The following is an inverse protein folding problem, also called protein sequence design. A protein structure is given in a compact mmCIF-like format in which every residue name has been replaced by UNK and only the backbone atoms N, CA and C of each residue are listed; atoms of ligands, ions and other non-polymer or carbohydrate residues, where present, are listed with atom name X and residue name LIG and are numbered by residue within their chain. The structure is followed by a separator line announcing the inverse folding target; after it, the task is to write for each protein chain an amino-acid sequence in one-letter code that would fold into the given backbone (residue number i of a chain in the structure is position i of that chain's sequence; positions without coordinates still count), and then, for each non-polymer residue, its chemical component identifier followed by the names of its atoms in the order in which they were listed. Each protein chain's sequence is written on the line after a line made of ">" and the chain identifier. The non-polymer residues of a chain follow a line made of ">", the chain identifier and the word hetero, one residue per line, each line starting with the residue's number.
data_IF_568055947523
#
_entry.id   IF_568055947523
#
_cell.length_a   1.000
_cell.length_b   1.000
_cell.length_c   1.000
_cell.angle_alpha   90.00
_cell.angle_beta   90.00
_cell.angle_gamma   90.00
#
_symmetry.space_group_name_H-M   'P 1'
#
loop_
_entity.id
_entity.type
_entity.pdbx_description
1 polymer ?
#
# COMPACT_ATOMS: atom_id res chain seq x y z
N UNK A 1 -8.18 6.30 10.17
CA UNK A 1 -8.74 6.29 8.73
C UNK A 1 -7.72 7.31 8.22
N UNK A 2 -7.34 7.64 7.24
CA UNK A 2 -6.93 8.79 6.79
C UNK A 2 -8.06 9.04 5.30
N UNK A 3 -8.29 9.99 5.16
CA UNK A 3 -9.12 10.84 4.35
C UNK A 3 -8.26 11.17 3.05
N UNK A 4 -8.59 10.49 1.83
CA UNK A 4 -8.03 10.84 0.49
C UNK A 4 -8.01 12.44 0.28
N UNK A 5 -6.42 12.74 0.14
CA UNK A 5 -6.03 13.87 -0.30
C UNK A 5 -4.70 14.24 -1.48
N UNK A 6 -4.54 15.04 -1.53
CA UNK A 6 -3.18 15.26 -2.68
C UNK A 6 -2.21 16.00 -1.95
N UNK A 7 -1.23 15.79 -1.47
CA UNK A 7 0.03 16.62 -1.41
C UNK A 7 -0.22 17.19 -2.07
N UNK A 8 0.48 19.02 -1.96
CA UNK A 8 0.15 20.12 -2.73
C UNK A 8 1.32 20.07 -3.55
N UNK A 9 2.85 19.54 -2.80
CA UNK A 9 4.01 19.73 -3.67
C UNK A 9 4.02 18.55 -4.70
N UNK A 10 3.66 17.15 -4.35
CA UNK A 10 4.43 15.95 -4.82
C UNK A 10 3.04 15.38 -5.43
N UNK A 11 2.17 15.63 -5.38
CA UNK A 11 0.49 15.11 -6.18
C UNK A 11 0.11 14.22 -5.04
N UNK A 12 1.14 13.04 -5.26
CA UNK A 12 0.68 11.82 -4.41
C UNK A 12 1.05 11.87 -2.90
N UNK A 13 0.81 10.88 -2.40
CA UNK A 13 0.73 10.59 -0.97
C UNK A 13 1.67 8.58 -0.57
N UNK A 14 2.57 8.75 -0.08
CA UNK A 14 2.60 7.34 0.15
C UNK A 14 3.14 7.05 2.03
N UNK A 15 2.37 5.84 2.40
CA UNK A 15 2.01 5.53 3.69
C UNK A 15 3.35 4.52 4.01
N UNK A 16 3.98 4.62 4.61
CA UNK A 16 5.36 3.65 4.63
C UNK A 16 4.82 3.10 5.95
N UNK A 17 5.07 1.76 6.37
CA UNK A 17 4.38 1.14 7.56
C UNK A 17 5.77 0.25 7.52
N UNK A 18 6.13 0.04 8.99
CA UNK A 18 7.14 -0.64 9.23
C UNK A 18 6.59 -1.78 10.43
N UNK A 19 7.04 -2.90 10.82
CA UNK A 19 6.89 -3.88 11.98
C UNK A 19 7.33 -3.53 13.45
N UNK A 20 8.74 -2.44 13.42
CA UNK A 20 9.16 -1.82 14.60
C UNK A 20 8.87 -0.59 14.66
N UNK A 21 8.78 -0.35 16.12
CA UNK A 21 8.88 1.05 16.92
C UNK A 21 9.84 1.55 16.47
N UNK A 22 9.85 2.65 15.60
CA UNK A 22 11.03 4.05 15.18
C UNK A 22 11.50 3.30 13.86
N UNK A 23 11.26 1.80 12.70
CA UNK A 23 11.77 1.42 12.28
C UNK A 23 12.41 2.38 10.74
N UNK A 24 10.95 3.78 10.43
CA UNK A 24 11.34 3.97 9.45
C UNK A 24 12.65 5.38 9.66
N UNK A 25 13.26 5.85 11.23
CA UNK A 25 14.29 5.98 11.40
C UNK A 25 15.92 5.18 11.48
N UNK A 26 15.58 4.22 11.74
CA UNK A 26 16.77 2.29 11.53
C UNK A 26 16.96 2.01 10.58
N UNK A 27 16.11 2.42 9.20
CA UNK A 27 16.26 1.91 8.22
C UNK A 27 15.44 0.43 8.04
N UNK A 28 14.98 0.26 8.73
CA UNK A 28 14.09 -1.46 8.40
C UNK A 28 13.33 -1.17 7.12
N UNK A 29 13.11 -2.69 7.05
CA UNK A 29 12.08 -3.13 5.64
C UNK A 29 10.78 -2.26 6.11
N UNK A 30 10.15 -1.94 4.49
CA UNK A 30 9.13 -0.51 4.66
C UNK A 30 8.27 -1.37 3.59
N UNK A 31 7.31 -1.42 3.63
CA UNK A 31 6.11 -1.39 2.76
C UNK A 31 5.17 -0.28 2.81
N UNK A 32 5.37 0.37 1.89
CA UNK A 32 4.86 1.27 0.84
C UNK A 32 3.69 1.20 0.26
N UNK A 33 2.76 1.38 0.84
CA UNK A 33 1.28 1.83 -0.18
C UNK A 33 1.58 3.00 -0.18
N UNK A 34 1.06 3.42 -1.64
CA UNK A 34 0.96 5.13 -2.04
C UNK A 34 -0.06 4.92 -3.20
N UNK A 35 -0.80 6.67 -3.24
CA UNK A 35 -1.72 6.86 -3.93
C UNK A 35 -1.45 8.36 -4.60
N UNK A 36 -2.23 8.55 -5.69
CA UNK A 36 -2.46 10.14 -6.26
C UNK A 36 -4.28 9.88 -6.20
N UNK A 37 -4.50 11.64 -5.25
CA UNK A 37 -5.92 11.47 -6.41
C UNK A 37 -5.76 12.60 -7.19
N UNK A 38 -6.44 12.35 -8.13
CA UNK A 38 -6.50 13.40 -9.74
C UNK A 38 -8.01 12.86 -9.87
N UNK A 39 -8.64 14.14 -9.45
CA UNK A 39 -10.44 14.70 -9.79
C UNK A 39 -10.97 13.60 -9.32
N UNK A 40 -11.44 12.78 -9.79
CA UNK A 40 -12.74 11.72 -9.73
C UNK A 40 -12.11 10.56 -9.18
N UNK A 41 -10.80 9.80 -10.05
CA UNK A 41 -9.77 9.24 -9.39
C UNK A 41 -8.89 8.76 -8.50
N UNK A 42 -8.91 7.57 -8.01
CA UNK A 42 -7.52 7.31 -7.16
C UNK A 42 -6.82 6.50 -7.82
N UNK A 43 -5.71 7.05 -7.87
CA UNK A 43 -4.49 5.79 -8.69
C UNK A 43 -3.79 5.41 -7.29
N UNK A 44 -3.25 3.91 -7.18
CA UNK A 44 -2.86 3.56 -6.10
C UNK A 44 -1.93 2.32 -6.79
N UNK A 45 -0.67 2.23 -5.67
CA UNK A 45 0.04 1.07 -6.39
C UNK A 45 0.45 0.66 -4.80
N UNK A 46 1.71 -0.52 -4.61
CA UNK A 46 2.30 -1.08 -3.37
C UNK A 46 3.50 -1.52 -3.82
N UNK A 47 4.45 -1.50 -3.24
CA UNK A 47 5.98 -0.69 -2.91
C UNK A 47 6.32 -1.32 -1.84
N UNK A 48 8.35 -1.89 -1.89
CA UNK A 48 8.78 -2.34 -0.62
C UNK A 48 9.92 -1.96 -0.88
N UNK A 49 10.58 -0.80 -0.10
CA UNK A 49 11.72 -0.85 0.22
C UNK A 49 12.49 -1.36 1.74
N UNK A 50 13.77 -1.75 1.32
CA UNK A 50 14.73 -2.01 2.12
C UNK A 50 14.80 -3.50 2.42
N UNK A 51 14.13 -4.31 1.57
CA UNK A 51 13.32 -5.10 2.16
C UNK A 51 11.47 -5.02 2.03
N UNK A 52 10.90 -6.97 2.58
CA UNK A 52 9.62 -6.97 2.62
C UNK A 52 9.12 -7.12 4.00
N UNK A 53 8.53 -6.18 4.73
CA UNK A 53 8.52 -6.12 6.17
C UNK A 53 7.25 -7.41 6.44
N UNK A 54 6.55 -7.77 5.78
CA UNK A 54 5.61 -8.96 5.89
C UNK A 54 5.23 -9.53 4.77
N UNK A 55 6.80 -10.44 4.66
CA UNK A 55 6.79 -11.53 3.78
C UNK A 55 6.44 -12.84 4.89
N UNK A 56 5.50 -13.72 3.64
CA UNK A 56 5.43 -14.68 4.65
C UNK A 56 3.76 -14.49 4.62
N UNK A 57 3.54 -13.39 5.09
CA UNK A 57 1.69 -13.00 4.97
C UNK A 57 1.21 -12.29 4.03
N UNK A 58 -0.11 -12.60 3.56
CA UNK A 58 -0.39 -11.83 2.35
C UNK A 58 -0.65 -10.48 3.08
N UNK A 59 -0.66 -9.43 1.87
CA UNK A 59 -0.85 -8.15 1.59
C UNK A 59 -1.88 -7.86 0.83
N UNK A 60 -2.23 -6.79 0.78
CA UNK A 60 -3.08 -6.73 -0.44
C UNK A 60 -3.59 -4.70 -0.28
N UNK A 61 -3.80 -4.36 -1.59
CA UNK A 61 -4.87 -3.15 -2.12
C UNK A 61 -5.90 -3.28 -2.50
N UNK A 62 -7.35 -2.92 -1.95
CA UNK A 62 -8.43 -3.04 -2.59
C UNK A 62 -9.20 -1.96 -2.11
N UNK A 63 -10.23 -1.70 -3.34
CA UNK A 63 -11.89 -0.96 -3.50
C UNK A 63 -12.56 -1.77 -3.93
N UNK A 64 -13.63 -0.75 -4.01
CA UNK A 64 -15.03 -1.74 -3.90
C UNK A 64 -15.86 -2.08 -5.61
N UNK A 65 -14.86 -0.90 -6.21
CA UNK A 65 -14.80 -1.03 -7.48
C UNK A 65 -14.00 -1.53 -8.56
N UNK A 66 -12.38 -0.89 -8.09
CA UNK A 66 -11.33 -0.47 -8.96
C UNK A 66 -10.91 -2.22 -9.02
N UNK A 67 -9.44 -2.16 -9.49
CA UNK A 67 -8.43 -3.54 -8.88
C UNK A 67 -7.83 -3.75 -7.79
N UNK A 68 -7.68 -4.59 -7.90
CA UNK A 68 -6.68 -5.25 -6.29
C UNK A 68 -5.53 -5.39 -6.77
N UNK A 69 -4.24 -5.20 -5.67
CA UNK A 69 -2.89 -5.56 -5.66
C UNK A 69 -3.01 -6.27 -4.80
N UNK A 70 -3.00 -8.07 -4.91
CA UNK A 70 -2.27 -8.95 -3.92
C UNK A 70 -1.16 -9.59 -4.22
N UNK A 71 -0.46 -9.90 -2.71
CA UNK A 71 1.09 -10.52 -2.96
C UNK A 71 0.80 -11.06 -2.15
N UNK A 72 0.48 -12.62 -2.29
CA UNK A 72 -0.09 -13.56 -1.32
C UNK A 72 1.25 -13.97 -0.36
N UNK A 73 2.54 -14.03 -0.42
CA UNK A 73 3.74 -14.37 0.18
C UNK A 73 3.90 -13.23 1.19
N UNK A 74 3.37 -11.58 0.87
CA UNK A 74 3.73 -10.22 1.11
C UNK A 74 4.72 -10.04 0.25
N UNK A 75 5.03 -10.45 -0.47
CA UNK A 75 6.70 -10.26 -1.54
C UNK A 75 5.95 -9.79 -3.34
N UNK A 76 6.44 -8.79 -3.70
CA UNK A 76 6.04 -8.08 -4.97
C UNK A 76 5.94 -9.64 -5.97
N UNK A 77 4.92 -9.97 -6.62
CA UNK A 77 4.81 -10.88 -7.99
C UNK A 77 5.57 -10.29 -9.47
N UNK A 78 6.05 -9.54 -9.32
CA UNK A 78 6.94 -8.91 -10.17
C UNK A 78 5.88 -7.89 -11.07
N UNK A 79 6.46 -7.15 -11.90
CA UNK A 79 5.77 -5.75 -13.00
C UNK A 79 5.20 -4.62 -11.99
N UNK A 80 4.88 -3.77 -12.64
CA UNK A 80 4.37 -2.79 -12.11
C UNK A 80 3.06 -3.05 -12.03
N UNK A 81 2.18 -3.12 -10.91
CA UNK A 81 0.93 -3.58 -10.56
C UNK A 81 -0.44 -2.28 -10.03
N UNK A 82 0.03 -0.84 -10.65
CA UNK A 82 -0.95 0.09 -10.26
C UNK A 82 -2.47 0.19 -10.89
N UNK A 83 -3.55 0.51 -9.64
CA UNK A 83 -4.62 0.18 -10.11
C UNK A 83 -5.48 1.42 -9.79
N UNK A 84 -6.48 1.53 -10.16
CA UNK A 84 -7.29 3.01 -9.78
C UNK A 84 -8.79 2.67 -9.34
N UNK A 85 -9.39 3.49 -8.47
CA UNK A 85 -10.73 3.35 -8.32
C UNK A 85 -11.58 4.38 -8.77
N UNK A 86 -12.34 5.04 -8.43
CA UNK A 86 -13.68 5.48 -8.07
C UNK A 86 -12.97 6.68 -6.81
N UNK A 87 -12.87 8.26 -6.53
CA UNK A 87 -12.43 8.88 -5.66
C UNK A 87 -13.14 8.77 -4.43
N UNK A 88 -14.52 8.74 -4.68
CA UNK A 88 -16.06 8.75 -3.54
C UNK A 88 -15.70 7.04 -2.41
N UNK A 89 -14.82 6.12 -3.25
CA UNK A 89 -14.62 5.20 -2.69
C UNK A 89 -13.50 4.71 -1.54
N UNK A 90 -13.15 4.23 -1.20
CA UNK A 90 -12.22 3.85 -0.11
C UNK A 90 -11.12 3.07 -0.38
N UNK A 91 -9.79 3.18 -0.59
CA UNK A 91 -8.61 2.35 -0.83
C UNK A 91 -8.14 1.39 0.68
N UNK A 92 -8.01 0.46 0.62
CA UNK A 92 -7.88 -0.34 1.63
C UNK A 92 -6.73 -1.16 1.75
N UNK A 93 -5.63 -0.76 2.09
CA UNK A 93 -4.32 -1.76 3.02
C UNK A 93 -4.53 -2.79 3.72
N UNK A 94 -4.39 -3.47 3.38
CA UNK A 94 -4.89 -4.76 4.63
C UNK A 94 -3.54 -5.80 4.65
N UNK A 95 -3.35 -5.57 5.68
CA UNK A 95 -2.40 -7.15 6.46
C UNK A 95 -2.61 -8.32 7.10
N UNK A 96 -2.75 -9.34 6.44
CA UNK A 96 -3.41 -10.23 7.02
C UNK A 96 -2.58 -11.35 8.12
N UNK A 97 -3.00 -11.71 9.45
CA UNK A 97 -1.92 -12.29 10.23
C UNK A 97 -1.74 -13.53 10.06
N UNK A 98 -0.30 -14.28 10.09
CA UNK A 98 0.17 -15.10 9.82
C UNK A 98 -0.66 -16.55 9.77
N UNK A 99 -0.31 -17.28 9.00
CA UNK A 99 -1.32 -18.74 8.95
C UNK A 99 -1.03 -19.38 10.39
N UNK A 100 -2.33 -19.23 11.00
CA UNK A 100 -1.82 -19.80 12.47
C UNK A 100 -1.23 -21.37 12.28
N UNK A 101 -0.40 -21.89 12.49
CA UNK A 101 0.16 -23.46 12.58
C UNK A 101 -1.01 -24.49 13.18
#
# INVERSE_FOLDING_TARGET
>A
MEELHSDPKTGGIAIKITKSADGLYNGEPQQVFAYNLDKALVWYDLSSIFGEPFAGQRVEVTSTSGGSIVWPKGSNPGGSQVKVAPSDENVWFTVYGSPKV
#
